data_IF_435138343440
#
_entry.id   IF_435138343440
#
_cell.length_a   1.000
_cell.length_b   1.000
_cell.length_c   1.000
_cell.angle_alpha   90.00
_cell.angle_beta   90.00
_cell.angle_gamma   90.00
#
_symmetry.space_group_name_H-M   'P 1'
#
loop_
_entity.id
_entity.type
_entity.pdbx_description
1 polymer ?
#
# COMPACT_ATOMS: atom_id res chain seq x y z
N UNK A 1 3.43 14.81 -5.32
CA UNK A 1 2.02 13.88 -5.29
C UNK A 1 2.54 12.45 -4.29
N UNK A 2 1.99 12.36 -2.62
CA UNK A 2 2.23 11.39 -1.82
C UNK A 2 1.58 9.84 -2.20
N UNK A 3 2.08 8.60 -1.99
CA UNK A 3 1.66 7.22 -2.43
C UNK A 3 1.69 6.67 -0.90
N UNK A 4 0.91 6.08 -0.48
CA UNK A 4 1.47 5.27 0.93
C UNK A 4 1.05 4.03 0.85
N UNK A 5 1.72 2.86 1.32
CA UNK A 5 0.57 1.22 1.91
C UNK A 5 1.00 1.46 3.31
N UNK A 6 -0.19 0.78 3.85
CA UNK A 6 -0.27 0.72 5.31
C UNK A 6 -0.82 -0.74 5.83
N UNK A 7 -0.41 -1.67 6.63
CA UNK A 7 -0.97 -2.52 6.89
C UNK A 7 -1.53 -2.23 7.99
N UNK A 8 -3.23 -1.80 8.36
CA UNK A 8 -3.87 -1.37 9.69
C UNK A 8 -4.79 -2.68 10.08
N UNK A 9 -3.89 -3.14 11.20
CA UNK A 9 -4.30 -4.60 11.44
C UNK A 9 -5.48 -4.74 12.26
N UNK A 10 -6.65 -5.24 11.19
CA UNK A 10 -7.51 -5.60 12.25
C UNK A 10 -8.89 -4.48 11.96
N UNK A 11 -8.20 -3.01 10.44
CA UNK A 11 -9.14 -2.88 10.51
C UNK A 11 -10.67 -3.52 10.28
N UNK A 12 -11.60 -2.49 11.45
CA UNK A 12 -13.36 -2.50 11.17
C UNK A 12 -14.06 -1.36 12.23
N UNK A 13 -15.27 -1.98 12.22
CA UNK A 13 -16.11 -0.83 13.13
C UNK A 13 -15.84 -0.69 14.43
N UNK A 14 -14.73 -1.53 15.23
CA UNK A 14 -14.53 -1.21 16.21
C UNK A 14 -12.76 -0.06 15.82
N UNK A 15 -12.79 -0.29 15.23
CA UNK A 15 -11.25 0.47 14.79
C UNK A 15 -11.87 1.99 14.49
N UNK A 16 -12.85 1.98 13.46
CA UNK A 16 -12.97 3.61 13.29
C UNK A 16 -14.13 4.07 14.47
N UNK A 17 -14.57 3.35 15.15
CA UNK A 17 -14.88 3.64 16.26
C UNK A 17 -14.25 4.62 17.56
N UNK A 18 -13.19 4.91 16.99
CA UNK A 18 -11.98 4.86 18.08
C UNK A 18 -11.59 6.85 17.54
N UNK A 19 -11.77 7.35 18.19
CA UNK A 19 -11.91 8.69 17.35
C UNK A 19 -9.95 8.75 17.24
N UNK A 20 -9.32 8.41 18.48
CA UNK A 20 -7.40 8.48 18.54
C UNK A 20 -7.15 7.90 17.19
N UNK A 21 -7.77 6.48 16.56
CA UNK A 21 -6.94 5.30 15.50
C UNK A 21 -7.34 6.58 14.31
N UNK A 22 -9.15 6.90 14.08
CA UNK A 22 -9.18 7.41 12.66
C UNK A 22 -8.75 8.36 12.12
N UNK A 23 -8.12 9.21 12.96
CA UNK A 23 -6.92 10.46 12.54
C UNK A 23 -5.87 9.48 11.56
N UNK A 24 -5.39 8.05 11.47
CA UNK A 24 -4.16 7.86 11.17
C UNK A 24 -4.43 7.00 10.18
N UNK A 25 -5.76 6.12 9.89
CA UNK A 25 -5.79 5.07 9.02
C UNK A 25 -5.82 5.16 7.27
N UNK A 26 -4.79 4.05 6.79
CA UNK A 26 -4.78 3.46 5.36
C UNK A 26 -4.97 2.17 5.24
N UNK A 27 -5.89 1.29 5.09
CA UNK A 27 -6.10 0.03 5.17
C UNK A 27 -7.75 -0.73 5.63
N UNK A 28 -8.23 -1.72 5.27
CA UNK A 28 -9.54 -2.07 5.98
C UNK A 28 -9.69 -3.70 5.81
N UNK A 29 -10.23 -4.01 6.69
CA UNK A 29 -10.61 -5.16 6.90
C UNK A 29 -12.35 -5.26 7.22
N UNK A 30 -13.06 -5.16 6.59
CA UNK A 30 -14.91 -4.93 6.54
C UNK A 30 -15.39 -6.07 6.29
N UNK A 31 -16.43 -6.60 7.02
CA UNK A 31 -17.66 -7.47 6.64
C UNK A 31 -18.26 -6.77 5.59
N UNK A 32 -18.83 -5.58 6.05
CA UNK A 32 -20.16 -4.59 5.34
C UNK A 32 -20.03 -3.74 4.90
N UNK A 33 -18.42 -3.11 4.47
CA UNK A 33 -18.81 -1.99 4.22
C UNK A 33 -18.47 -0.59 4.70
N UNK A 34 -19.48 -0.69 5.80
CA UNK A 34 -19.52 0.01 6.70
C UNK A 34 -18.18 1.31 7.21
N UNK A 35 -17.17 0.69 7.78
CA UNK A 35 -16.41 1.24 8.16
C UNK A 35 -15.47 2.05 7.27
N UNK A 36 -15.99 1.56 6.00
CA UNK A 36 -14.87 2.28 5.01
C UNK A 36 -15.65 3.48 4.63
N UNK A 37 -17.10 3.22 4.58
CA UNK A 37 -17.77 4.40 4.43
C UNK A 37 -17.58 5.72 5.53
N UNK A 38 -17.77 5.22 6.78
CA UNK A 38 -17.31 6.08 7.69
C UNK A 38 -16.09 6.75 7.86
N UNK A 39 -14.93 5.93 7.23
CA UNK A 39 -13.79 6.86 7.01
C UNK A 39 -13.88 7.71 6.00
N UNK A 40 -14.26 7.32 4.80
CA UNK A 40 -14.85 8.23 4.27
C UNK A 40 -15.33 9.34 4.21
N UNK A 41 -16.43 9.57 4.74
CA UNK A 41 -17.49 10.69 5.05
C UNK A 41 -16.52 11.33 6.00
N UNK A 42 -15.50 11.25 7.13
CA UNK A 42 -15.17 11.15 8.11
C UNK A 42 -13.68 12.11 7.08
N UNK A 43 -13.21 11.72 6.10
CA UNK A 43 -12.37 12.14 5.33
C UNK A 43 -12.81 13.60 4.37
N UNK A 44 -13.56 13.00 4.05
CA UNK A 44 -14.29 14.24 3.30
C UNK A 44 -15.23 15.47 3.84
N UNK A 45 -15.65 14.98 5.00
CA UNK A 45 -16.21 15.93 5.99
C UNK A 45 -15.03 16.89 6.53
N UNK A 46 -13.98 16.49 6.48
CA UNK A 46 -12.45 17.65 7.35
C UNK A 46 -12.13 18.45 5.93
N UNK A 47 -11.83 17.75 4.88
CA UNK A 47 -10.91 18.60 3.62
C UNK A 47 -12.24 19.30 2.75
N UNK A 48 -12.54 20.57 2.69
CA UNK A 48 -12.92 21.45 1.56
C UNK A 48 -12.27 21.45 0.46
N UNK A 49 -11.30 20.44 0.32
CA UNK A 49 -10.64 21.28 -1.15
C UNK A 49 -10.00 19.68 -1.60
N UNK A 50 -9.85 19.38 -0.99
CA UNK A 50 -9.97 17.40 -1.98
C UNK A 50 -10.91 16.59 -1.20
N UNK A 51 -11.40 15.75 -2.12
CA UNK A 51 -11.97 14.92 -2.39
C UNK A 51 -11.87 13.35 -2.39
N UNK A 52 -11.82 12.69 -1.36
CA UNK A 52 -11.30 11.29 -1.64
C UNK A 52 -12.49 10.18 -1.90
N UNK A 53 -12.08 9.62 -2.99
CA UNK A 53 -12.98 8.43 -3.59
C UNK A 53 -12.12 6.91 -3.20
N UNK A 54 -13.41 6.12 -2.81
CA UNK A 54 -12.27 4.82 -2.60
C UNK A 54 -13.10 3.90 -3.37
N UNK A 55 -11.72 2.40 -3.79
CA UNK A 55 -12.16 1.23 -4.34
C UNK A 55 -11.74 0.38 -3.66
N UNK A 56 -12.57 -0.75 -3.53
CA UNK A 56 -12.29 -2.14 -2.91
C UNK A 56 -12.27 -2.90 -3.66
N UNK A 57 -11.28 -4.18 -3.31
CA UNK A 57 -11.03 -5.59 -3.48
C UNK A 57 -12.31 -6.69 -3.13
N UNK A 58 -12.59 -7.36 -3.79
CA UNK A 58 -13.10 -8.37 -3.38
C UNK A 58 -12.37 -9.19 -2.36
N UNK A 59 -13.28 -9.88 -1.24
CA UNK A 59 -13.02 -10.36 0.00
C UNK A 59 -11.70 -11.88 -0.12
N UNK A 60 -10.91 -11.92 0.09
CA UNK A 60 -9.57 -12.52 -0.57
C UNK A 60 -9.36 -13.33 1.05
N UNK A 61 -9.01 -14.77 0.57
CA UNK A 61 -7.89 -15.21 1.87
C UNK A 61 -8.29 -17.39 1.63
N UNK A 62 -7.68 -18.19 1.68
CA UNK A 62 -7.99 -19.24 1.56
C UNK A 62 -8.75 -20.05 2.39
N UNK A 63 -9.14 -19.55 3.80
CA UNK A 63 -9.70 -19.68 5.13
C UNK A 63 -11.14 -19.19 5.08
N UNK A 64 -11.77 -19.07 6.11
CA UNK A 64 -13.13 -18.54 6.51
C UNK A 64 -12.74 -17.36 6.60
N UNK A 65 -11.60 -17.02 7.04
CA UNK A 65 -10.96 -15.83 7.48
C UNK A 65 -10.41 -15.08 6.13
N UNK A 66 -11.22 -13.79 5.76
CA UNK A 66 -10.75 -13.19 4.63
C UNK A 66 -10.29 -11.44 4.63
N UNK A 67 -9.46 -10.75 4.06
CA UNK A 67 -9.40 -9.64 4.01
C UNK A 67 -9.52 -8.81 2.98
N UNK A 68 -9.52 -7.26 2.65
CA UNK A 68 -10.08 -6.91 1.23
C UNK A 68 -9.01 -5.59 1.36
N UNK A 69 -8.59 -5.77 0.19
CA UNK A 69 -7.44 -4.15 -0.25
C UNK A 69 -8.57 -2.92 -0.27
N UNK A 70 -8.05 -1.71 0.31
CA UNK A 70 -8.95 -0.59 0.42
C UNK A 70 -7.85 0.30 -0.73
N UNK A 71 -7.92 1.29 -1.55
CA UNK A 71 -7.52 2.09 -1.96
C UNK A 71 -8.23 3.03 -1.72
N UNK A 72 -7.71 4.64 -1.38
CA UNK A 72 -7.89 5.87 -1.19
C UNK A 72 -7.65 6.37 -1.83
N UNK A 73 -8.12 7.90 -2.65
CA UNK A 73 -7.47 8.48 -3.21
C UNK A 73 -8.06 10.03 -3.81
N UNK A 74 -7.74 10.69 -3.85
CA UNK A 74 -7.97 11.84 -4.24
C UNK A 74 -8.36 11.69 -5.86
N UNK A 75 -9.92 12.31 -6.22
CA UNK A 75 -10.74 12.20 -7.44
C UNK A 75 -9.99 13.57 -8.09
N UNK A 76 -9.64 14.71 -7.14
CA UNK A 76 -9.22 15.94 -7.90
C UNK A 76 -7.99 15.60 -8.83
N UNK A 77 -7.04 14.80 -8.46
CA UNK A 77 -5.98 14.57 -8.68
C UNK A 77 -5.63 13.27 -9.69
N UNK A 78 -6.13 12.29 -9.78
CA UNK A 78 -5.92 10.87 -10.64
C UNK A 78 -7.59 10.22 -10.59
N UNK A 79 -7.81 10.35 -11.30
CA UNK A 79 -8.60 9.28 -12.51
C UNK A 79 -8.56 7.49 -11.97
N UNK A 80 -9.51 7.11 -11.90
CA UNK A 80 -9.40 5.75 -11.49
C UNK A 80 -9.90 4.95 -12.98
N UNK A 81 -8.95 4.92 -14.18
CA UNK A 81 -9.22 3.90 -15.21
C UNK A 81 -9.96 2.92 -15.16
N UNK A 82 -8.91 1.70 -14.74
CA UNK A 82 -9.66 0.35 -14.49
C UNK A 82 -8.82 0.16 -13.47
N UNK A 83 -9.61 -1.15 -13.05
CA UNK A 83 -9.29 -2.26 -11.66
C UNK A 83 -9.38 -3.41 -12.21
N UNK A 84 -8.87 -4.42 -11.57
CA UNK A 84 -9.11 -5.89 -11.74
C UNK A 84 -8.12 -6.80 -10.80
N UNK A 85 -8.92 -7.78 -9.95
CA UNK A 85 -8.53 -9.12 -9.81
C UNK A 85 -7.15 -9.93 -10.33
N UNK A 86 -6.08 -9.94 -9.79
CA UNK A 86 -4.99 -10.75 -10.55
C UNK A 86 -5.89 -11.90 -10.14
N UNK A 87 -5.75 -13.32 -11.54
CA UNK A 87 -6.15 -14.41 -10.89
C UNK A 87 -5.20 -15.21 -11.43
N UNK A 88 -4.62 -16.37 -10.47
CA UNK A 88 -3.31 -16.96 -10.37
C UNK A 88 -4.50 -18.44 -10.70
N UNK A 89 -5.38 -18.70 -11.29
CA UNK A 89 -6.18 -20.02 -11.86
C UNK A 89 -5.65 -20.12 -13.10
N UNK A 90 -5.00 -19.70 -13.66
CA UNK A 90 -4.74 -19.69 -14.99
C UNK A 90 -3.74 -21.01 -15.70
N UNK A 91 -4.08 -21.78 -16.62
CA UNK A 91 -3.41 -23.19 -17.05
C UNK A 91 -2.00 -22.96 -16.92
N UNK A 92 -1.38 -24.16 -16.23
CA UNK A 92 0.47 -23.85 -15.76
C UNK A 92 0.78 -23.09 -14.22
N UNK A 93 -0.74 -22.10 -13.92
CA UNK A 93 0.15 -21.55 -12.72
C UNK A 93 -0.04 -21.74 -11.43
N UNK A 94 0.48 -21.57 -10.38
CA UNK A 94 0.50 -22.42 -9.64
C UNK A 94 -0.65 -21.55 -8.64
N UNK A 95 -1.14 -22.11 -7.74
CA UNK A 95 -1.72 -20.89 -6.55
C UNK A 95 -1.07 -20.57 -5.66
N UNK A 96 -0.23 -19.58 -6.02
CA UNK A 96 0.81 -18.82 -5.33
C UNK A 96 0.48 -17.86 -4.25
N UNK A 97 -1.01 -16.95 -4.58
CA UNK A 97 -1.44 -15.79 -3.61
C UNK A 97 -2.26 -16.80 -2.90
N UNK A 98 -2.22 -16.23 -1.28
CA UNK A 98 -3.42 -16.54 -0.44
C UNK A 98 -4.25 -15.30 -0.15
N UNK A 99 -4.12 -14.55 -0.97
CA UNK A 99 -4.56 -13.15 -1.28
C UNK A 99 -4.56 -12.25 -2.22
N UNK A 100 -4.73 -13.00 -3.82
CA UNK A 100 -4.73 -12.50 -5.31
C UNK A 100 -4.51 -10.90 -5.24
N UNK A 101 -3.40 -10.35 -5.64
CA UNK A 101 -3.12 -8.82 -6.15
C UNK A 101 -4.30 -8.06 -6.50
N UNK A 102 -4.68 -6.94 -6.09
CA UNK A 102 -5.37 -6.59 -6.55
C UNK A 102 -4.75 -5.10 -7.18
N UNK A 103 -5.02 -5.14 -8.55
CA UNK A 103 -4.88 -4.01 -10.07
C UNK A 103 -5.34 -2.60 -9.93
N UNK A 104 -4.58 -1.89 -10.10
CA UNK A 104 -5.43 -0.26 -10.00
C UNK A 104 -4.69 0.10 -11.35
N UNK A 105 -5.13 1.12 -11.90
CA UNK A 105 -4.49 2.45 -13.14
C UNK A 105 -5.39 3.20 -13.07
N UNK A 106 -4.42 4.47 -12.64
CA UNK A 106 -4.65 5.46 -12.60
C UNK A 106 -4.28 6.26 -13.25
N UNK A 107 -4.76 7.50 -13.77
CA UNK A 107 -4.34 8.70 -14.90
C UNK A 107 -4.71 9.76 -13.94
N UNK A 108 -3.20 10.63 -14.00
CA UNK A 108 -3.10 12.23 -13.41
C UNK A 108 -3.33 12.67 -14.32
N UNK A 109 -4.48 14.21 -13.80
CA UNK A 109 -5.16 14.72 -14.07
C UNK A 109 -4.40 16.12 -14.85
N UNK A 110 -2.75 15.81 -14.86
CA UNK A 110 -2.04 17.57 -15.35
C UNK A 110 -0.78 16.61 -16.40
N UNK A 111 -0.94 15.25 -16.83
CA UNK A 111 0.47 14.45 -18.03
C UNK A 111 -0.67 13.73 -18.78
N UNK A 112 -1.56 13.45 -18.70
CA UNK A 112 -2.10 12.49 -19.82
C UNK A 112 -1.68 11.22 -20.04
N UNK A 113 -0.87 11.11 -18.70
CA UNK A 113 -0.28 9.30 -18.74
C UNK A 113 -0.89 8.91 -17.34
N UNK A 114 -1.08 7.57 -17.97
CA UNK A 114 -1.71 6.10 -17.41
C UNK A 114 -0.64 5.88 -16.04
N UNK A 115 -0.61 5.73 -15.02
CA UNK A 115 0.33 5.09 -14.01
C UNK A 115 -0.60 4.13 -13.24
N UNK A 116 -0.19 2.48 -13.46
CA UNK A 116 -0.86 1.26 -12.41
C UNK A 116 0.04 1.68 -11.54
N UNK A 117 -1.03 1.67 -10.22
CA UNK A 117 -0.61 1.36 -8.78
C UNK A 117 -0.15 0.04 -8.24
N UNK A 118 -0.66 -0.69 -8.51
CA UNK A 118 -0.23 -2.10 -8.76
C UNK A 118 -0.87 -2.98 -9.72
N UNK A 119 0.31 -3.88 -10.28
CA UNK A 119 0.59 -4.83 -11.34
C UNK A 119 1.63 -5.36 -10.90
N UNK A 120 1.29 -7.05 -10.95
CA UNK A 120 2.31 -8.70 -11.15
C UNK A 120 2.24 -8.63 -12.96
N UNK A 121 3.14 -7.39 -13.31
CA UNK A 121 4.00 -7.72 -14.50
C UNK A 121 2.84 -7.96 -16.20
N UNK A 122 3.29 -7.15 -16.66
CA UNK A 122 2.97 -6.03 -18.10
C UNK A 122 4.15 -5.98 -19.09
N UNK A 123 4.44 -6.40 -19.98
CA UNK A 123 5.45 -5.30 -20.60
C UNK A 123 5.29 -3.76 -21.05
N UNK A 124 5.35 -2.68 -20.84
CA UNK A 124 5.25 -1.62 -21.61
C UNK A 124 4.48 -0.21 -20.80
N UNK A 125 4.05 -0.64 -18.87
CA UNK A 125 4.03 0.26 -18.63
C UNK A 125 4.25 -0.01 -16.83
N UNK A 126 4.44 1.62 -16.61
CA UNK A 126 4.93 1.98 -14.86
C UNK A 126 4.49 1.49 -13.85
N UNK A 127 5.26 0.30 -13.49
CA UNK A 127 4.40 0.19 -12.32
C UNK A 127 5.11 -0.10 -10.56
N UNK A 128 4.21 0.57 -9.76
CA UNK A 128 4.31 0.32 -8.51
C UNK A 128 3.86 -0.94 -7.96
N UNK A 129 4.45 -1.52 -7.20
CA UNK A 129 4.13 -2.78 -6.14
C UNK A 129 4.52 -2.43 -4.60
N UNK A 130 3.12 -2.01 -3.73
CA UNK A 130 3.77 -2.05 -2.81
C UNK A 130 2.44 -2.92 -1.60
N UNK A 131 2.76 -3.04 -0.21
CA UNK A 131 2.13 -3.64 0.59
C UNK A 131 2.82 -4.31 1.80
N UNK A 132 2.50 -5.07 2.66
CA UNK A 132 2.99 -5.78 3.79
C UNK A 132 3.86 -7.04 3.28
N UNK A 133 4.40 -6.94 2.67
CA UNK A 133 5.07 -8.84 1.73
C UNK A 133 5.57 -9.62 2.83
N UNK A 134 6.16 -9.49 4.24
CA UNK A 134 6.16 -10.00 4.65
C UNK A 134 8.05 -10.31 4.86
N UNK A 135 8.44 -9.55 3.68
CA UNK A 135 10.30 -9.75 3.21
C UNK A 135 11.12 -9.62 4.22
N UNK A 136 11.35 -10.30 5.47
CA UNK A 136 12.64 -10.10 6.14
C UNK A 136 11.74 -11.28 7.21
N UNK A 137 13.12 -11.23 7.75
CA UNK A 137 12.69 -11.86 9.60
C UNK A 137 12.58 -13.51 9.10
N UNK A 138 11.98 -13.89 10.31
CA UNK A 138 11.87 -15.58 9.75
C UNK A 138 10.59 -15.96 8.96
N UNK A 139 10.20 -15.05 8.30
CA UNK A 139 9.56 -15.43 6.82
C UNK A 139 10.09 -15.56 5.91
N UNK A 140 11.20 -14.51 6.02
CA UNK A 140 11.93 -14.41 4.47
C UNK A 140 13.71 -14.56 4.42
N UNK A 141 14.39 -15.23 4.86
CA UNK A 141 15.17 -15.07 5.16
C UNK A 141 16.43 -14.51 4.14
N UNK A 142 17.65 -13.82 4.90
CA UNK A 142 18.50 -13.18 3.47
C UNK A 142 18.79 -13.87 2.29
N UNK A 143 19.04 -15.26 2.25
CA UNK A 143 19.25 -15.96 1.10
C UNK A 143 18.32 -16.22 0.66
N UNK A 144 17.15 -16.52 0.57
CA UNK A 144 15.51 -16.82 0.12
C UNK A 144 15.49 -15.09 -0.98
N UNK A 145 15.76 -13.88 0.05
CA UNK A 145 15.67 -13.01 -0.61
C UNK A 145 16.37 -12.60 -1.66
N UNK A 146 17.16 -12.91 -1.64
CA UNK A 146 18.39 -12.90 -2.87
C UNK A 146 17.79 -13.68 -4.25
N UNK A 147 16.95 -15.00 -4.12
CA UNK A 147 16.69 -15.61 -5.08
C UNK A 147 15.19 -14.96 -5.41
N UNK A 148 14.58 -14.09 -5.13
CA UNK A 148 13.70 -13.73 -5.31
C UNK A 148 13.57 -12.96 -6.74
N UNK A 149 13.02 -13.16 -7.89
CA UNK A 149 13.11 -12.95 -9.31
C UNK A 149 12.88 -11.84 -9.29
N UNK A 150 12.03 -10.85 -8.60
CA UNK A 150 11.64 -9.57 -8.52
C UNK A 150 12.82 -8.37 -7.88
N UNK A 151 13.85 -9.39 -6.68
CA UNK A 151 14.78 -9.17 -6.53
C UNK A 151 15.93 -8.81 -7.23
N UNK A 152 16.36 -10.08 -8.14
CA UNK A 152 17.10 -9.98 -8.81
C UNK A 152 16.94 -9.23 -10.16
N UNK A 153 15.86 -8.47 -10.99
CA UNK A 153 15.40 -8.17 -11.59
C UNK A 153 16.03 -6.93 -11.90
N UNK A 154 17.09 -6.23 -12.38
CA UNK A 154 17.77 -4.85 -13.05
C UNK A 154 16.66 -3.98 -13.21
N UNK A 155 15.21 -4.39 -13.45
CA UNK A 155 14.59 -3.31 -13.72
C UNK A 155 13.49 -2.92 -12.30
N UNK A 156 14.07 -3.60 -11.59
CA UNK A 156 13.24 -3.54 -9.91
C UNK A 156 13.91 -2.55 -8.97
N UNK A 157 13.16 -1.95 -8.45
CA UNK A 157 13.75 -0.96 -7.16
C UNK A 157 12.73 -1.07 -5.80
N UNK A 158 13.57 -1.60 -5.40
CA UNK A 158 12.72 -1.55 -3.86
C UNK A 158 13.60 -0.53 -2.86
N UNK A 159 12.72 0.67 -2.92
CA UNK A 159 12.36 2.03 -2.52
C UNK A 159 12.77 1.71 -0.74
N UNK A 160 12.13 0.99 -0.07
CA UNK A 160 12.16 0.40 1.20
C UNK A 160 13.33 -0.74 1.38
N UNK A 161 14.50 -0.11 1.99
CA UNK A 161 15.75 -1.37 1.91
C UNK A 161 15.42 -2.31 2.93
N UNK A 162 16.08 -3.00 3.03
CA UNK A 162 15.91 -4.50 4.01
C UNK A 162 16.57 -4.07 5.65
N UNK A 163 17.17 -2.87 6.00
CA UNK A 163 17.64 -1.98 6.88
C UNK A 163 16.06 -1.10 7.57
N UNK A 164 15.13 -1.16 6.49
CA UNK A 164 14.32 -0.02 6.78
C UNK A 164 13.08 -0.90 7.75
N UNK A 165 13.17 -0.40 9.10
CA UNK A 165 12.19 -1.11 10.24
C UNK A 165 10.35 -0.26 9.73
N UNK A 166 9.73 -1.19 9.31
CA UNK A 166 8.33 -1.09 9.27
C UNK A 166 7.65 -1.07 10.42
N UNK A 167 7.76 -1.63 11.61
CA UNK A 167 7.04 -1.91 12.88
C UNK A 167 6.78 -1.13 14.04
N UNK A 168 5.70 -1.11 14.14
CA UNK A 168 5.30 0.05 14.90
C UNK A 168 5.57 -0.70 16.57
N UNK A 169 5.40 -2.06 16.65
CA UNK A 169 5.99 -2.63 17.80
C UNK A 169 7.39 -2.76 17.81
N UNK A 170 8.05 -1.71 19.27
CA UNK A 170 8.95 -1.61 19.35
C UNK A 170 10.30 -3.10 19.82
N UNK A 171 9.26 -4.36 20.19
CA UNK A 171 10.21 -5.07 20.53
C UNK A 171 10.77 -6.18 19.26
N UNK A 172 10.10 -5.44 17.72
CA UNK A 172 9.77 -6.37 17.02
C UNK A 172 10.30 -4.85 15.62
N UNK A 173 11.70 -5.87 15.02
CA UNK A 173 12.17 -4.98 13.84
C UNK A 173 12.58 -5.48 12.49
N UNK A 174 12.21 -5.01 11.50
CA UNK A 174 11.66 -5.77 9.97
C UNK A 174 11.21 -4.85 9.16
N UNK A 175 11.38 -5.42 7.77
CA UNK A 175 11.51 -4.55 6.62
C UNK A 175 10.79 -5.33 6.09
N UNK A 176 9.13 -6.20 6.10
CA UNK A 176 8.05 -6.40 6.39
C UNK A 176 7.05 -5.58 4.60
N UNK A 177 7.03 -4.11 5.40
CA UNK A 177 6.48 -3.56 4.32
C UNK A 177 7.30 -2.86 3.13
N UNK A 178 6.72 -3.03 2.02
CA UNK A 178 7.76 -2.37 0.79
C UNK A 178 7.40 -1.98 -0.35
N UNK A 179 7.84 -0.89 -1.26
CA UNK A 179 7.15 -0.33 -1.84
C UNK A 179 8.69 -0.92 -3.29
N UNK A 180 8.15 -1.22 -4.18
CA UNK A 180 8.64 -1.67 -5.87
C UNK A 180 8.39 -1.08 -6.73
N UNK A 181 9.32 -0.48 -7.48
CA UNK A 181 9.25 0.12 -8.27
C UNK A 181 9.75 -0.81 -9.96
N UNK A 182 8.96 -1.05 -10.52
CA UNK A 182 9.64 -1.67 -11.93
C UNK A 182 9.83 -0.34 -12.77
N UNK A 183 10.96 -0.14 -13.31
CA UNK A 183 11.24 0.35 -14.78
C UNK A 183 10.49 0.15 -16.16
N UNK A 184 9.90 0.37 -16.60
CA UNK A 184 9.60 0.27 -17.88
C UNK A 184 9.31 1.80 -18.73
N UNK A 185 9.59 2.83 -18.29
CA UNK A 185 9.63 4.05 -18.86
C UNK A 185 9.95 5.29 -18.08
N UNK A 186 9.61 6.62 -18.07
CA UNK A 186 9.50 7.80 -17.77
C UNK A 186 9.20 7.99 -16.04
N UNK A 187 9.02 7.12 -15.54
CA UNK A 187 8.90 7.13 -13.68
C UNK A 187 10.37 7.50 -13.29
N UNK A 188 11.33 7.45 -14.17
CA UNK A 188 12.85 7.32 -13.41
C UNK A 188 12.98 8.74 -12.54
N UNK A 189 12.47 9.92 -13.26
CA UNK A 189 12.92 11.27 -13.15
C UNK A 189 11.31 11.56 -11.88
N UNK A 190 10.85 10.70 -11.46
CA UNK A 190 9.56 11.45 -10.68
C UNK A 190 9.61 11.06 -9.35
N UNK A 191 10.32 9.87 -9.05
CA UNK A 191 10.65 9.75 -7.24
C UNK A 191 11.02 10.47 -6.85
N UNK A 192 11.58 11.73 -5.82
CA UNK A 192 11.22 12.44 -5.08
C UNK A 192 12.56 11.84 -4.54
N UNK A 193 13.82 11.99 -4.60
CA UNK A 193 15.42 11.32 -4.23
C UNK A 193 15.18 11.09 -2.98
N UNK A 194 15.11 9.97 -2.26
CA UNK A 194 15.19 9.74 -0.62
C UNK A 194 14.07 10.02 0.62
N UNK A 195 12.61 9.80 -0.62
CA UNK A 195 11.17 10.53 -0.26
C UNK A 195 10.75 8.80 0.49
N UNK A 196 11.25 8.01 -0.17
CA UNK A 196 10.50 6.68 0.45
C UNK A 196 11.08 6.14 1.82
N UNK A 197 9.89 6.13 3.03
CA UNK A 197 10.64 6.11 3.97
C UNK A 197 9.45 5.62 4.64
N UNK A 198 9.30 4.92 5.69
CA UNK A 198 8.12 4.71 6.79
C UNK A 198 7.95 5.92 7.84
N UNK A 199 6.01 6.02 7.96
CA UNK A 199 5.73 6.72 8.36
C UNK A 199 5.43 6.65 9.96
N UNK A 200 6.38 7.28 10.75
CA UNK A 200 6.42 6.78 12.18
C UNK A 200 5.71 7.56 13.01
N UNK A 201 4.67 7.28 12.90
CA UNK A 201 3.73 8.11 13.87
C UNK A 201 3.98 7.56 15.56
N UNK A 202 4.80 7.17 15.86
CA UNK A 202 4.99 7.72 17.13
C UNK A 202 5.88 8.48 17.38
N UNK A 203 6.68 9.34 16.09
CA UNK A 203 7.68 10.48 16.55
C UNK A 203 6.31 11.30 16.13
N UNK A 204 5.89 11.28 15.13
CA UNK A 204 5.08 12.63 14.25
C UNK A 204 3.88 12.99 15.17
N UNK A 205 3.58 11.54 16.09
CA UNK A 205 1.76 12.54 16.65
C UNK A 205 2.48 11.80 18.19
N UNK A 206 3.68 11.73 18.61
CA UNK A 206 3.86 11.71 20.21
C UNK A 206 3.45 10.53 20.79
N UNK A 207 3.31 9.43 20.26
CA UNK A 207 2.72 8.15 20.53
C UNK A 207 3.33 7.34 21.41
N UNK A 208 2.69 6.44 22.85
CA UNK A 208 2.97 5.64 23.38
C UNK A 208 3.41 4.43 22.45
N UNK A 209 3.88 3.17 22.75
CA UNK A 209 3.91 1.93 22.21
C UNK A 209 2.44 1.42 22.24
N UNK A 210 1.78 2.07 23.28
CA UNK A 210 0.44 1.08 23.50
C UNK A 210 -0.79 2.14 22.77
N UNK A 211 -0.57 3.19 22.66
CA UNK A 211 -1.25 4.18 21.68
C UNK A 211 -1.10 3.85 20.72
N UNK A 212 0.61 3.65 19.45
CA UNK A 212 0.15 3.34 18.31
C UNK A 212 -0.14 1.62 18.06
N UNK A 213 -0.04 0.86 19.20
CA UNK A 213 -0.39 -0.63 18.85
C UNK A 213 -2.26 -0.51 18.76
N UNK A 214 -3.02 0.62 19.01
CA UNK A 214 -4.18 0.73 18.73
C UNK A 214 -4.36 1.08 17.34
N UNK A 215 -3.63 1.92 17.08
CA UNK A 215 -3.33 2.18 15.35
C UNK A 215 -3.11 0.66 14.39
N UNK A 216 -1.63 0.25 14.85
CA UNK A 216 -1.65 -0.88 14.44
C UNK A 216 -0.18 -1.20 14.59
N UNK A 217 0.26 -2.61 14.61
CA UNK A 217 1.48 -2.81 14.56
C UNK A 217 2.75 -2.65 12.97
N UNK A 218 2.34 -1.98 12.17
CA UNK A 218 3.12 -1.52 11.32
C UNK A 218 2.63 -0.32 11.12
N UNK A 219 4.15 0.44 10.68
CA UNK A 219 3.68 1.84 9.57
C UNK A 219 3.82 1.83 8.26
N UNK A 220 2.88 2.95 8.38
CA UNK A 220 2.68 2.89 6.52
C UNK A 220 4.06 3.17 6.26
N UNK A 221 4.56 2.92 4.73
CA UNK A 221 5.65 3.30 3.77
C UNK A 221 4.79 4.19 3.01
N UNK A 222 5.99 5.33 2.74
CA UNK A 222 5.49 6.35 1.93
C UNK A 222 6.40 6.77 1.00
N UNK A 223 6.26 7.24 -0.60
CA UNK A 223 7.15 7.72 -1.09
C UNK A 223 6.57 9.14 -2.04
N UNK A 224 7.11 10.24 -2.04
CA UNK A 224 7.07 11.34 -3.14
C UNK A 224 7.28 11.34 -4.57
N UNK A 225 6.40 11.33 -5.30
CA UNK A 225 6.46 11.59 -6.65
C UNK A 225 6.35 13.51 -6.99
N UNK A 226 7.08 13.60 -7.60
CA UNK A 226 7.00 15.53 -8.34
C UNK A 226 6.28 15.40 -9.20
N UNK A 227 5.66 16.55 -8.96
CA UNK A 227 4.54 16.98 -9.82
C UNK A 227 4.87 18.40 -10.50
N UNK A 228 4.50 18.41 -11.54
CA UNK A 228 4.31 17.72 -12.74
C UNK A 228 5.05 17.13 -13.32
N UNK A 229 4.92 16.12 -13.51
CA UNK A 229 6.21 15.10 -14.29
C UNK A 229 7.24 16.09 -15.12
N UNK A 230 8.25 16.40 -14.48
CA UNK A 230 9.45 17.57 -15.46
C UNK A 230 10.36 16.43 -15.93
#
# INVERSE_FOLDING_TARGET
MKIASFNAQRFGLTKVSDPAVLTIILEVVNVTGDSVRVLVEELNGVSTTHHYAQQLSTRLGRSRYKEQFLFLYRDDVVDLINCYQYKDDQVDDVDAFKREPYILYFKTHNTGQSLPLLKLMVPGSNVMILGDFRADGWYLSSKEREEIHIRSDKNSYWLIGDNVDTMAKTSDHHAYDRFVRKICDKIYNSIVPNSAKPFNFHKEFQMTEEMALRVSNHYPVEVELLFPFG
#
